data_IF_213326844102
#
_entry.id   IF_213326844102
#
_cell.length_a   1.000
_cell.length_b   1.000
_cell.length_c   1.000
_cell.angle_alpha   90.00
_cell.angle_beta   90.00
_cell.angle_gamma   90.00
#
_symmetry.space_group_name_H-M   'P 1'
#
loop_
_entity.id
_entity.type
_entity.pdbx_description
1 polymer ?
#
# COMPACT_ATOMS: atom_id res chain seq x y z
N UNK A 1 8.48 4.53 1.42
CA UNK A 1 7.17 4.13 1.76
C UNK A 1 6.92 3.47 3.23
N UNK A 2 5.85 3.63 3.97
CA UNK A 2 5.39 3.20 5.60
C UNK A 2 4.22 2.76 5.59
N UNK A 3 4.11 1.48 6.26
CA UNK A 3 2.67 1.24 6.60
C UNK A 3 2.53 1.27 7.69
N UNK A 4 1.09 1.93 8.11
CA UNK A 4 0.64 1.71 9.48
C UNK A 4 -1.07 0.66 9.91
N UNK A 5 -0.80 -0.23 10.86
CA UNK A 5 -2.05 -0.66 11.24
C UNK A 5 -2.92 0.41 11.91
N UNK A 6 -4.24 0.45 11.38
CA UNK A 6 -4.73 1.67 11.92
C UNK A 6 -5.90 1.07 12.71
N UNK A 7 -6.40 -0.28 12.24
CA UNK A 7 -7.59 -0.73 13.03
C UNK A 7 -7.08 -2.94 12.96
N UNK A 8 -7.62 -3.55 13.32
CA UNK A 8 -7.99 -5.29 12.83
C UNK A 8 -8.83 -5.51 13.91
N UNK A 9 -9.67 -6.55 13.45
CA UNK A 9 -10.88 -7.28 14.41
C UNK A 9 -10.12 -7.81 15.51
N UNK A 10 -10.81 -7.63 16.56
CA UNK A 10 -10.16 -7.99 17.63
C UNK A 10 -9.94 -9.61 18.13
N UNK A 11 -9.18 -10.24 18.40
CA UNK A 11 -8.92 -11.92 17.93
C UNK A 11 -9.08 -12.26 17.17
N UNK A 12 -9.03 -11.63 15.76
CA UNK A 12 -8.73 -11.72 14.43
C UNK A 12 -9.23 -13.75 14.35
N UNK A 13 -8.23 -14.19 14.27
CA UNK A 13 -8.06 -15.71 14.17
C UNK A 13 -8.82 -16.16 14.97
N UNK A 14 -9.22 -16.05 16.10
CA UNK A 14 -9.87 -17.07 16.92
C UNK A 14 -11.30 -16.25 16.50
N UNK A 15 -11.79 -15.39 16.13
CA UNK A 15 -13.07 -15.05 15.33
C UNK A 15 -13.57 -15.99 14.41
N UNK A 16 -12.32 -15.91 13.40
CA UNK A 16 -12.29 -16.31 12.60
C UNK A 16 -12.76 -17.90 12.16
N UNK A 17 -12.11 -18.54 13.52
CA UNK A 17 -12.48 -20.27 13.59
C UNK A 17 -13.53 -20.36 14.43
N UNK A 18 -14.37 -19.00 15.36
CA UNK A 18 -15.11 -19.31 15.59
C UNK A 18 -16.18 -19.43 14.46
N UNK A 19 -16.50 -18.21 13.59
CA UNK A 19 -17.25 -18.40 12.10
C UNK A 19 -17.23 -19.68 11.53
N UNK A 20 -15.91 -20.29 11.41
CA UNK A 20 -15.56 -21.55 10.70
C UNK A 20 -16.24 -22.85 11.09
N UNK A 21 -16.43 -22.97 12.48
CA UNK A 21 -17.52 -23.89 13.45
C UNK A 21 -18.68 -23.62 13.35
N UNK A 22 -19.37 -22.46 12.40
CA UNK A 22 -20.95 -22.40 12.97
C UNK A 22 -21.62 -23.33 13.08
N UNK A 23 -21.57 -24.52 12.32
CA UNK A 23 -22.13 -25.70 12.16
C UNK A 23 -21.59 -27.32 12.76
N UNK A 24 -20.76 -26.43 13.89
CA UNK A 24 -20.38 -27.30 15.11
C UNK A 24 -20.13 -26.47 16.41
N UNK A 25 -21.68 -26.16 16.91
CA UNK A 25 -22.06 -25.14 18.05
C UNK A 25 -21.00 -25.95 19.17
N UNK A 26 -21.02 -27.34 19.61
CA UNK A 26 -19.97 -27.94 20.47
C UNK A 26 -18.81 -27.57 20.82
N UNK A 27 -17.76 -27.32 19.58
CA UNK A 27 -16.53 -27.02 19.26
C UNK A 27 -16.33 -25.65 18.74
N UNK A 28 -17.46 -24.50 18.86
CA UNK A 28 -17.17 -23.19 18.41
C UNK A 28 -16.40 -22.29 19.18
N UNK A 29 -16.86 -22.25 20.45
CA UNK A 29 -15.29 -21.54 21.79
C UNK A 29 -14.35 -22.44 21.51
N UNK A 30 -14.14 -23.41 20.74
CA UNK A 30 -12.11 -23.93 21.29
C UNK A 30 -11.63 -23.13 21.17
N UNK A 31 -10.27 -23.10 21.94
CA UNK A 31 -9.20 -22.25 21.73
C UNK A 31 -8.45 -22.90 20.69
N UNK A 32 -8.12 -23.81 20.22
CA UNK A 32 -7.42 -24.11 19.93
C UNK A 32 -7.89 -24.24 18.06
N UNK A 33 -6.93 -23.08 17.37
CA UNK A 33 -7.49 -22.80 16.47
C UNK A 33 -7.20 -22.56 15.36
N UNK A 34 -5.71 -22.63 15.20
CA UNK A 34 -4.69 -22.97 14.42
C UNK A 34 -4.72 -24.32 13.07
N UNK A 35 -4.79 -25.17 13.41
CA UNK A 35 -4.99 -26.62 13.40
C UNK A 35 -6.03 -26.05 11.92
N UNK A 36 -7.64 -25.97 12.21
CA UNK A 36 -8.47 -25.93 11.38
C UNK A 36 -8.53 -24.49 10.60
N UNK A 37 -7.18 -22.87 10.63
CA UNK A 37 -7.14 -21.87 9.62
C UNK A 37 -6.47 -22.71 8.67
N UNK A 38 -5.37 -23.62 9.27
CA UNK A 38 -4.07 -24.17 8.34
C UNK A 38 -4.90 -25.30 7.11
N UNK A 39 -6.02 -25.83 7.84
CA UNK A 39 -6.79 -26.42 7.27
C UNK A 39 -7.32 -25.92 5.76
N UNK A 40 -8.31 -24.59 6.30
CA UNK A 40 -9.08 -23.71 5.32
C UNK A 40 -8.13 -23.52 4.40
N UNK A 41 -7.26 -22.77 4.70
CA UNK A 41 -6.06 -22.33 3.89
C UNK A 41 -5.50 -23.56 2.78
N UNK A 42 -5.13 -24.48 3.14
CA UNK A 42 -4.56 -25.59 2.57
C UNK A 42 -5.70 -26.02 2.02
N UNK A 43 -6.86 -25.80 1.70
CA UNK A 43 -8.39 -26.34 0.92
C UNK A 43 -8.92 -25.57 0.55
N UNK A 44 -8.93 -23.85 0.31
CA UNK A 44 -8.60 -23.21 0.00
C UNK A 44 -10.43 -22.75 0.19
N UNK A 45 -10.87 -22.72 1.66
CA UNK A 45 -11.89 -22.33 1.85
C UNK A 45 -11.76 -20.57 2.38
N UNK A 46 -11.90 -20.14 2.05
CA UNK A 46 -11.27 -18.75 2.15
C UNK A 46 -12.63 -17.48 2.52
N UNK A 47 -14.26 -18.23 2.64
CA UNK A 47 -14.86 -17.18 2.59
C UNK A 47 -14.77 -17.24 4.49
N UNK A 48 -14.27 -17.62 5.28
CA UNK A 48 -14.23 -17.69 6.51
C UNK A 48 -13.39 -16.54 6.91
N UNK A 49 -12.05 -16.11 5.72
CA UNK A 49 -11.28 -14.89 6.35
C UNK A 49 -12.03 -13.73 6.26
N UNK A 50 -13.11 -13.92 5.20
CA UNK A 50 -13.92 -12.56 5.19
C UNK A 50 -14.21 -12.19 6.44
N UNK A 51 -14.40 -12.80 7.33
CA UNK A 51 -15.34 -12.53 8.78
C UNK A 51 -14.25 -11.63 9.43
N UNK A 52 -12.96 -11.25 9.39
CA UNK A 52 -12.04 -10.26 9.94
C UNK A 52 -11.47 -9.24 8.65
N UNK A 53 -11.25 -8.40 9.42
CA UNK A 53 -10.92 -7.05 8.41
C UNK A 53 -10.13 -6.42 9.31
N UNK A 54 -9.02 -5.80 8.57
CA UNK A 54 -7.91 -4.62 9.07
C UNK A 54 -8.10 -3.48 8.36
N UNK A 55 -7.51 -2.78 8.83
CA UNK A 55 -7.25 -1.12 8.20
C UNK A 55 -5.77 -0.66 7.97
N UNK A 56 -5.39 -0.34 7.18
CA UNK A 56 -3.91 -0.09 7.16
C UNK A 56 -3.63 1.39 6.49
N UNK A 57 -2.81 2.00 6.59
CA UNK A 57 -2.91 3.64 6.22
C UNK A 57 -1.57 3.53 5.73
N UNK A 58 -1.43 3.53 4.62
CA UNK A 58 0.01 3.61 3.72
C UNK A 58 0.38 5.12 2.71
N UNK A 59 1.17 5.50 3.47
CA UNK A 59 2.36 6.60 3.01
C UNK A 59 3.37 5.92 1.94
N UNK A 60 3.00 6.61 0.70
CA UNK A 60 3.84 6.02 -0.44
C UNK A 60 3.36 7.62 -1.70
N UNK A 61 4.70 6.82 -2.61
CA UNK A 61 4.52 7.99 -4.14
C UNK A 61 3.45 7.70 -4.72
N UNK A 62 2.85 8.81 -5.52
CA UNK A 62 1.66 8.69 -6.40
C UNK A 62 1.42 7.67 -7.60
N UNK A 63 2.34 6.91 -7.75
CA UNK A 63 3.06 5.77 -8.51
C UNK A 63 2.22 4.37 -7.91
N UNK A 64 3.25 4.24 -6.92
CA UNK A 64 2.44 3.32 -6.40
C UNK A 64 1.15 3.46 -5.80
N UNK A 65 0.88 4.36 -5.64
CA UNK A 65 -0.28 4.32 -4.72
C UNK A 65 -1.34 4.24 -6.26
N UNK A 66 -0.81 4.44 -7.08
CA UNK A 66 -2.01 4.04 -8.59
C UNK A 66 -2.13 2.70 -8.77
N UNK A 67 -1.09 1.88 -8.50
CA UNK A 67 -0.67 0.19 -8.50
C UNK A 67 -1.52 -0.11 -7.43
N UNK A 68 -1.84 0.41 -6.15
CA UNK A 68 -2.39 -0.04 -4.91
C UNK A 68 -4.24 -0.35 -5.39
N UNK A 69 -4.13 1.04 -5.75
CA UNK A 69 -6.01 1.39 -6.02
C UNK A 69 -6.41 0.47 -6.97
N UNK A 70 -5.30 -0.66 -7.73
CA UNK A 70 -5.99 -1.25 -8.91
C UNK A 70 -6.76 -2.68 -8.51
N UNK A 71 -6.70 -2.89 -6.87
CA UNK A 71 -6.73 -4.29 -6.60
C UNK A 71 -8.13 -3.82 -6.13
N UNK A 72 -9.15 -5.18 -6.54
CA UNK A 72 -10.39 -4.66 -6.50
C UNK A 72 -11.08 -5.56 -5.32
N UNK A 73 -10.29 -6.47 -4.35
CA UNK A 73 -10.86 -6.73 -3.07
C UNK A 73 -10.63 -5.77 -2.17
N UNK A 74 -9.90 -4.75 -2.48
CA UNK A 74 -10.14 -4.10 -0.71
C UNK A 74 -10.99 -2.70 -1.60
N UNK A 75 -10.98 -1.92 -0.57
CA UNK A 75 -11.87 -0.62 -0.24
C UNK A 75 -10.78 0.20 -0.26
N UNK A 76 -10.92 1.41 -0.28
CA UNK A 76 -9.80 2.86 -0.35
C UNK A 76 -10.51 4.03 -0.19
N UNK A 77 -9.77 4.79 0.68
CA UNK A 77 -9.99 6.61 1.05
C UNK A 77 -8.31 7.14 0.40
N UNK A 78 -8.06 7.72 -0.44
CA UNK A 78 -6.82 8.47 -1.13
C UNK A 78 -7.00 9.72 -0.46
N UNK A 79 -5.94 10.57 -0.56
CA UNK A 79 -6.10 11.75 0.18
C UNK A 79 -6.12 12.53 -0.87
N UNK A 80 -6.98 13.41 -0.85
CA UNK A 80 -7.36 14.45 -2.35
C UNK A 80 -6.67 15.19 -1.97
N UNK A 81 -6.19 16.17 -2.75
CA UNK A 81 -5.27 17.49 -3.19
C UNK A 81 -6.18 18.42 -3.60
N UNK A 82 -7.81 17.94 -3.57
CA UNK A 82 -8.71 19.41 -4.06
C UNK A 82 -9.16 19.38 -2.73
N UNK A 83 -8.75 18.91 -1.42
CA UNK A 83 -9.66 19.24 0.04
C UNK A 83 -8.27 19.55 0.62
N UNK A 84 -7.19 18.90 0.54
CA UNK A 84 -5.87 19.42 1.32
C UNK A 84 -5.25 19.97 0.96
N UNK A 85 -4.63 20.99 1.03
CA UNK A 85 -3.09 22.04 1.26
C UNK A 85 -1.88 20.80 0.88
N UNK A 86 -1.71 20.84 -0.35
CA UNK A 86 -0.63 20.32 -0.99
C UNK A 86 0.61 20.70 -0.21
N UNK A 87 1.27 21.59 0.30
CA UNK A 87 1.89 22.10 1.62
C UNK A 87 2.06 21.07 2.77
N UNK A 88 1.12 20.07 2.57
CA UNK A 88 1.17 18.88 3.47
C UNK A 88 1.86 17.59 2.87
N UNK A 89 2.50 17.52 1.66
CA UNK A 89 3.02 16.54 0.85
C UNK A 89 4.38 16.98 0.79
N UNK A 90 5.59 17.59 1.60
CA UNK A 90 6.38 17.84 1.94
C UNK A 90 7.55 17.55 1.14
N UNK A 91 7.51 15.75 1.54
CA UNK A 91 8.81 14.88 1.07
C UNK A 91 8.48 14.33 -0.44
N UNK A 92 9.93 14.82 -1.09
CA UNK A 92 9.57 13.83 -2.47
C UNK A 92 10.72 12.69 -2.28
N UNK A 93 10.25 11.58 -2.18
CA UNK A 93 10.65 10.37 -2.12
C UNK A 93 10.77 10.15 -3.71
N UNK A 94 12.19 9.99 -3.93
CA UNK A 94 12.14 9.63 -5.51
C UNK A 94 12.80 8.49 -5.59
N UNK A 95 12.68 7.83 -6.36
CA UNK A 95 12.53 6.31 -7.31
C UNK A 95 13.74 5.42 -6.96
N UNK A 96 13.82 4.19 -6.94
CA UNK A 96 14.70 3.70 -6.65
C UNK A 96 15.04 3.77 -8.21
N UNK A 97 16.08 3.93 -9.17
CA UNK A 97 16.61 4.11 -10.42
C UNK A 97 17.42 2.83 -10.79
N UNK A 98 16.85 1.85 -11.58
CA UNK A 98 17.32 0.86 -12.51
C UNK A 98 16.88 0.82 -13.79
N UNK A 99 18.20 0.30 -13.85
CA UNK A 99 18.31 -0.29 -15.52
C UNK A 99 17.15 -1.49 -16.35
N UNK A 100 16.37 -1.19 -17.43
CA UNK A 100 15.47 -2.09 -17.73
C UNK A 100 16.35 -3.44 -18.66
N UNK A 101 16.03 -4.64 -18.33
CA UNK A 101 16.30 -6.07 -18.16
C UNK A 101 16.37 -5.88 -20.19
N UNK A 102 17.36 -6.32 -20.60
CA UNK A 102 17.14 -6.31 -22.55
C UNK A 102 16.39 -7.68 -22.84
N UNK A 103 16.73 -8.39 -22.11
CA UNK A 103 15.78 -10.39 -22.46
C UNK A 103 14.66 -9.99 -21.70
N UNK A 104 14.17 -9.66 -20.62
CA UNK A 104 12.32 -10.27 -20.00
C UNK A 104 12.27 -8.59 -20.15
N UNK A 105 11.99 -7.20 -20.58
CA UNK A 105 10.83 -6.07 -20.36
C UNK A 105 9.99 -5.98 -18.36
N UNK A 106 9.79 -7.19 -18.31
CA UNK A 106 9.07 -6.99 -17.03
C UNK A 106 10.35 -6.82 -15.77
N UNK A 107 11.40 -7.02 -15.86
CA UNK A 107 12.57 -7.22 -15.28
C UNK A 107 13.11 -5.86 -15.02
N UNK A 108 14.23 -5.77 -14.24
CA UNK A 108 14.90 -4.74 -13.83
C UNK A 108 16.47 -4.88 -12.77
N UNK A 109 17.70 -4.46 -13.56
CA UNK A 109 18.28 -4.96 -12.95
C UNK A 109 19.56 -3.67 -12.50
N UNK A 110 20.15 -4.07 -10.96
CA UNK A 110 20.26 -3.04 -10.56
C UNK A 110 21.73 -2.52 -10.57
N UNK A 111 22.27 -2.02 -11.24
CA UNK A 111 23.48 -1.99 -12.14
C UNK A 111 24.03 -0.73 -12.57
N UNK A 112 22.98 0.46 -12.35
CA UNK A 112 23.51 1.95 -12.84
C UNK A 112 25.01 2.17 -12.07
N UNK A 113 25.83 3.11 -12.95
CA UNK A 113 26.40 3.84 -12.39
C UNK A 113 25.94 5.06 -11.26
N UNK A 114 26.67 4.73 -10.18
CA UNK A 114 26.08 5.76 -9.28
C UNK A 114 26.63 7.21 -9.45
N UNK A 115 27.26 7.81 -10.25
CA UNK A 115 27.28 8.92 -10.90
C UNK A 115 25.95 9.42 -11.62
N UNK A 116 25.66 8.75 -12.55
CA UNK A 116 24.58 8.61 -13.55
C UNK A 116 23.03 8.68 -12.50
N UNK A 117 23.24 7.64 -11.93
CA UNK A 117 22.03 8.13 -10.11
C UNK A 117 22.38 8.93 -9.91
N UNK A 118 23.31 9.45 -9.04
CA UNK A 118 22.80 11.07 -8.63
C UNK A 118 22.53 11.86 -9.47
N UNK A 119 23.37 12.20 -11.14
CA UNK A 119 22.92 13.13 -11.71
C UNK A 119 21.15 13.51 -11.73
N UNK A 120 20.70 12.55 -12.04
CA UNK A 120 19.43 11.98 -12.54
C UNK A 120 18.46 12.24 -11.49
N UNK A 121 19.24 12.05 -10.22
CA UNK A 121 18.57 12.23 -8.76
C UNK A 121 18.08 13.85 -8.68
N UNK A 122 19.79 14.61 -8.66
CA UNK A 122 19.63 15.65 -8.86
C UNK A 122 18.46 16.71 -10.09
N UNK A 123 18.11 16.33 -11.31
CA UNK A 123 17.51 16.73 -12.10
C UNK A 123 15.76 16.67 -11.39
N UNK A 124 15.10 15.15 -11.07
CA UNK A 124 14.45 14.99 -11.06
C UNK A 124 14.00 15.97 -9.47
N UNK A 125 14.88 16.03 -8.66
CA UNK A 125 14.98 17.47 -7.37
C UNK A 125 14.18 18.80 -7.83
N UNK A 126 15.38 19.15 -9.04
CA UNK A 126 15.19 20.50 -9.51
C UNK A 126 13.65 20.01 -10.58
N UNK A 127 12.98 19.28 -11.28
CA UNK A 127 11.82 19.32 -11.92
C UNK A 127 10.68 19.51 -10.70
N UNK A 128 10.86 18.95 -9.98
CA UNK A 128 9.42 18.77 -8.21
C UNK A 128 9.58 20.41 -7.86
N UNK A 129 11.03 20.77 -7.48
CA UNK A 129 10.56 22.32 -6.70
C UNK A 129 10.02 23.11 -8.22
N UNK A 130 10.45 23.23 -9.63
CA UNK A 130 10.21 23.88 -10.04
C UNK A 130 8.86 23.92 -10.12
N UNK A 131 8.02 22.54 -10.20
CA UNK A 131 6.58 22.22 -10.38
C UNK A 131 5.93 22.89 -9.38
N UNK A 132 6.21 22.64 -7.67
CA UNK A 132 5.84 23.38 -6.91
C UNK A 132 6.11 24.50 -6.86
N UNK A 133 6.81 25.26 -6.95
CA UNK A 133 6.87 26.81 -7.22
C UNK A 133 5.77 27.38 -8.26
N UNK A 134 5.73 26.56 -9.19
CA UNK A 134 4.63 27.51 -10.28
C UNK A 134 3.60 27.07 -9.70
N UNK A 135 3.20 25.63 -9.11
CA UNK A 135 1.66 25.62 -8.12
C UNK A 135 1.69 26.50 -7.15
N UNK A 136 2.41 26.97 -6.37
CA UNK A 136 2.35 27.75 -5.45
C UNK A 136 1.86 29.71 -6.10
N UNK A 137 2.70 29.82 -7.44
CA UNK A 137 2.17 31.12 -7.78
C UNK A 137 0.94 31.08 -8.53
N UNK A 138 0.49 29.78 -8.93
CA UNK A 138 -1.15 29.64 -9.35
C UNK A 138 -2.05 29.97 -8.12
N UNK A 139 -1.68 29.57 -6.97
CA UNK A 139 -2.71 30.02 -5.93
C UNK A 139 -2.44 31.36 -5.36
N UNK A 140 -1.59 31.86 -5.64
CA UNK A 140 -1.59 33.33 -5.00
C UNK A 140 -1.88 33.77 -6.05
N UNK A 141 -2.23 33.86 -7.27
CA UNK A 141 -2.78 34.53 -8.59
C UNK A 141 -4.45 34.73 -8.29
N UNK A 142 -4.79 33.64 -7.51
CA UNK A 142 -6.25 33.59 -7.65
C UNK A 142 -6.97 34.33 -6.12
N UNK A 143 -6.32 35.34 -5.75
CA UNK A 143 -6.22 36.75 -4.63
C UNK A 143 -6.75 38.05 -5.02
#
# INVERSE_FOLDING_TARGET
MKVSLVTVTPDAEKHIAYCARVSNPQNQNNDSFEGLLRYCIKHQHWSIFEQATMTLEIETTRGIAAQVLRHRSFTFQEFSQRYADTNLLTDIELPELRRQDTKNRQNSIDDLDPEIVEKLNRQMVTLFSSASNLYQQMLGSRS
#
